data_IF_983313756133
#
_entry.id   IF_983313756133
#
_cell.length_a   1.000
_cell.length_b   1.000
_cell.length_c   1.000
_cell.angle_alpha   90.00
_cell.angle_beta   90.00
_cell.angle_gamma   90.00
#
_symmetry.space_group_name_H-M   'P 1'
#
loop_
_entity.id
_entity.type
_entity.pdbx_description
1 polymer ?
#
# COMPACT_ATOMS: atom_id res chain seq x y z
N UNK A 1 -17.91 -2.15 60.80
CA UNK A 1 -18.98 -3.11 60.24
C UNK A 1 -20.04 -2.80 61.03
N UNK A 2 -21.82 -3.06 60.72
CA UNK A 2 -21.94 -2.97 59.48
C UNK A 2 -23.11 -2.00 59.11
N UNK A 3 -24.01 -1.46 58.63
CA UNK A 3 -25.09 -2.10 57.30
C UNK A 3 -25.36 -1.36 56.45
N UNK A 4 -25.84 -1.88 55.08
CA UNK A 4 -27.22 -1.64 54.41
C UNK A 4 -27.61 -0.55 54.08
N UNK A 5 -27.76 0.09 53.29
CA UNK A 5 -29.48 1.15 52.75
C UNK A 5 -29.83 0.62 51.50
N UNK A 6 -30.89 0.53 51.28
CA UNK A 6 -31.35 -0.07 50.07
C UNK A 6 -31.93 1.05 49.11
N UNK A 7 -32.04 0.67 47.81
CA UNK A 7 -32.56 1.43 46.64
C UNK A 7 -32.84 2.72 46.26
N UNK A 8 -32.17 3.27 44.59
CA UNK A 8 -33.48 3.22 44.13
C UNK A 8 -32.82 3.29 42.38
N UNK A 9 -33.42 3.60 41.31
CA UNK A 9 -33.17 3.90 39.81
C UNK A 9 -33.40 4.95 39.29
N UNK A 10 -32.78 6.14 38.53
CA UNK A 10 -33.21 6.72 37.88
C UNK A 10 -32.40 7.11 37.01
N UNK A 11 -32.21 8.02 35.98
CA UNK A 11 -31.60 7.53 34.29
C UNK A 11 -30.58 8.98 33.83
N UNK A 12 -29.59 8.33 33.58
CA UNK A 12 -28.53 9.62 32.54
C UNK A 12 -27.74 10.40 32.84
N UNK A 13 -26.46 11.62 32.21
CA UNK A 13 -26.00 10.60 30.80
C UNK A 13 -24.62 10.24 30.28
N UNK A 14 -24.31 9.53 29.40
CA UNK A 14 -23.35 9.71 28.73
C UNK A 14 -21.80 9.23 29.40
N UNK A 15 -21.64 8.26 29.10
CA UNK A 15 -19.80 7.75 28.89
C UNK A 15 -19.41 6.95 27.71
N UNK A 16 -18.14 7.35 27.41
CA UNK A 16 -17.52 6.55 26.22
C UNK A 16 -16.47 6.01 27.43
N UNK A 17 -16.91 4.14 26.87
CA UNK A 17 -15.58 3.36 27.59
C UNK A 17 -15.35 3.16 26.04
N UNK A 18 -14.25 2.97 26.18
CA UNK A 18 -12.90 2.44 25.68
C UNK A 18 -12.79 1.07 25.84
N UNK A 19 -12.95 0.37 24.49
CA UNK A 19 -13.09 -0.91 24.52
C UNK A 19 -11.59 -1.86 23.75
N UNK A 20 -10.70 -1.41 24.75
CA UNK A 20 -9.55 -2.69 24.70
C UNK A 20 -9.99 -4.12 24.16
N UNK A 21 -9.64 -4.44 23.09
CA UNK A 21 -10.06 -5.86 22.61
C UNK A 21 -9.27 -6.77 23.75
N UNK A 22 -9.34 -7.61 24.82
CA UNK A 22 -9.08 -8.28 25.40
C UNK A 22 -9.24 -9.81 24.82
N UNK A 23 -8.40 -10.47 24.23
CA UNK A 23 -8.69 -12.29 24.17
C UNK A 23 -6.84 -12.66 24.43
N UNK A 24 -6.78 -13.57 25.05
CA UNK A 24 -5.74 -14.64 25.14
C UNK A 24 -4.36 -14.48 25.21
N UNK A 25 -3.70 -13.70 26.12
CA UNK A 25 -2.12 -14.23 26.37
C UNK A 25 -1.75 -15.43 26.03
N UNK A 26 -1.23 -15.97 25.47
CA UNK A 26 -0.35 -17.44 25.35
C UNK A 26 1.12 -16.94 25.76
N UNK A 27 1.55 -17.07 26.33
CA UNK A 27 3.06 -16.28 27.03
C UNK A 27 4.27 -17.34 26.37
N UNK A 28 5.26 -16.91 25.25
CA UNK A 28 5.94 -17.60 24.70
C UNK A 28 7.14 -17.12 25.67
N UNK A 29 6.93 -18.12 26.13
CA UNK A 29 9.12 -17.98 26.79
C UNK A 29 9.82 -18.88 26.21
N UNK A 30 10.89 -18.51 25.53
CA UNK A 30 11.60 -19.29 24.88
C UNK A 30 13.39 -18.42 25.05
N UNK A 31 13.84 -18.37 26.04
CA UNK A 31 15.47 -18.57 26.49
C UNK A 31 15.53 -20.29 26.94
N UNK A 32 16.51 -20.70 26.83
CA UNK A 32 17.16 -22.10 27.51
C UNK A 32 17.28 -22.86 27.38
N UNK A 33 18.55 -23.40 26.87
CA UNK A 33 19.78 -24.47 27.08
C UNK A 33 19.57 -25.71 25.61
N UNK A 34 20.72 -25.98 25.15
CA UNK A 34 20.93 -27.03 24.90
C UNK A 34 20.80 -28.33 25.49
N UNK A 35 20.01 -29.37 25.30
CA UNK A 35 20.65 -30.79 25.45
C UNK A 35 20.30 -31.76 24.04
N UNK A 36 20.88 -32.74 24.28
CA UNK A 36 21.12 -34.21 23.25
C UNK A 36 20.05 -35.08 24.06
N UNK A 37 19.44 -35.77 22.85
CA UNK A 37 19.17 -36.75 22.56
C UNK A 37 18.61 -37.58 21.18
N UNK A 38 19.02 -38.72 20.82
CA UNK A 38 18.90 -38.82 19.16
C UNK A 38 17.21 -39.81 19.47
N UNK A 39 16.56 -39.89 18.11
CA UNK A 39 15.97 -40.83 17.64
C UNK A 39 15.13 -40.74 16.48
N UNK A 40 15.82 -41.60 15.35
CA UNK A 40 15.37 -41.66 14.24
C UNK A 40 14.31 -43.07 14.12
N UNK A 41 14.15 -43.94 12.54
CA UNK A 41 12.80 -43.54 11.95
C UNK A 41 12.01 -44.09 11.98
N UNK A 42 10.28 -44.08 11.30
CA UNK A 42 9.93 -45.25 10.26
C UNK A 42 9.49 -44.65 9.15
N UNK A 43 9.61 -45.12 8.07
CA UNK A 43 8.46 -45.56 6.99
C UNK A 43 7.65 -44.45 6.22
N UNK A 44 8.13 -44.41 5.12
CA UNK A 44 7.04 -44.36 3.60
C UNK A 44 5.77 -44.83 3.42
N UNK A 45 4.80 -44.27 2.62
CA UNK A 45 3.99 -45.13 1.75
C UNK A 45 3.70 -43.81 0.19
N UNK A 46 4.50 -44.62 -0.75
CA UNK A 46 3.83 -44.28 -2.16
C UNK A 46 2.83 -45.62 -2.35
N UNK A 47 1.96 -44.69 -3.21
CA UNK A 47 2.22 -45.53 -4.61
C UNK A 47 1.64 -44.67 -5.82
N UNK A 48 2.01 -44.22 -6.95
CA UNK A 48 1.32 -45.19 -8.20
C UNK A 48 2.58 -44.80 -9.01
N UNK A 49 2.26 -45.53 -10.37
CA UNK A 49 2.88 -45.66 -11.59
C UNK A 49 1.57 -45.27 -12.70
N UNK A 50 2.13 -44.38 -13.94
CA UNK A 50 2.27 -45.27 -15.01
C UNK A 50 2.80 -43.99 -16.22
N UNK A 51 3.65 -45.01 -17.08
CA UNK A 51 4.00 -43.96 -18.24
C UNK A 51 2.83 -44.28 -19.28
N UNK A 52 2.39 -43.64 -20.41
CA UNK A 52 3.17 -43.33 -22.21
C UNK A 52 2.71 -42.24 -22.63
N UNK A 53 3.80 -41.62 -23.61
CA UNK A 53 4.03 -41.13 -24.88
C UNK A 53 2.53 -41.46 -25.81
N UNK A 54 2.47 -40.16 -26.55
CA UNK A 54 2.08 -40.24 -28.14
C UNK A 54 1.88 -38.64 -28.35
N UNK A 55 2.64 -38.55 -29.63
CA UNK A 55 2.81 -37.52 -30.93
C UNK A 55 2.21 -37.59 -31.86
N UNK A 56 1.16 -36.34 -32.30
CA UNK A 56 1.31 -35.87 -33.72
C UNK A 56 1.69 -34.37 -33.71
N UNK A 57 1.67 -34.07 -35.23
CA UNK A 57 2.45 -33.01 -35.88
C UNK A 57 1.58 -32.08 -36.30
N UNK A 58 1.93 -30.81 -36.62
CA UNK A 58 0.73 -30.12 -38.02
C UNK A 58 -0.11 -29.51 -37.71
N UNK A 59 -0.35 -27.79 -37.93
CA UNK A 59 -0.22 -27.07 -39.05
C UNK A 59 0.06 -25.55 -38.88
N UNK A 60 0.90 -24.70 -39.42
CA UNK A 60 0.99 -23.06 -38.97
C UNK A 60 0.89 -22.83 -40.54
N UNK A 61 0.11 -21.67 -41.29
CA UNK A 61 -0.09 -21.50 -42.12
C UNK A 61 0.38 -19.58 -41.73
N UNK A 62 1.57 -19.05 -43.04
CA UNK A 62 1.71 -18.29 -43.42
C UNK A 62 0.78 -17.41 -44.58
N UNK A 63 0.51 -16.11 -44.22
CA UNK A 63 0.01 -15.34 -45.28
C UNK A 63 0.71 -14.03 -45.02
N UNK A 64 1.29 -13.17 -46.25
CA UNK A 64 2.42 -12.00 -46.50
C UNK A 64 1.13 -11.04 -46.99
N UNK A 65 1.45 -9.63 -46.94
CA UNK A 65 1.50 -8.81 -47.52
C UNK A 65 2.35 -7.46 -47.37
N UNK A 66 3.25 -7.29 -48.37
CA UNK A 66 4.00 -6.00 -48.09
C UNK A 66 3.48 -4.97 -49.10
N UNK A 67 3.46 -3.86 -48.67
CA UNK A 67 3.35 -2.63 -49.51
C UNK A 67 4.40 -1.37 -49.51
N UNK A 68 4.87 -1.20 -50.43
CA UNK A 68 5.93 -0.06 -50.60
C UNK A 68 6.71 1.21 -50.04
N UNK A 69 7.66 1.87 -49.47
CA UNK A 69 7.69 3.19 -49.66
C UNK A 69 7.92 3.75 -50.48
N UNK A 70 7.55 5.48 -50.54
CA UNK A 70 8.19 6.41 -51.82
C UNK A 70 8.90 7.77 -50.81
N UNK A 71 10.16 7.93 -51.23
CA UNK A 71 10.66 9.14 -50.40
C UNK A 71 10.76 10.31 -51.21
N UNK A 72 10.53 11.59 -50.70
CA UNK A 72 10.56 13.07 -51.25
C UNK A 72 11.02 13.82 -49.88
N UNK A 73 12.10 14.69 -50.94
CA UNK A 73 12.81 15.58 -49.78
C UNK A 73 12.44 17.31 -49.62
N UNK A 74 12.27 17.94 -48.82
CA UNK A 74 12.73 19.01 -48.67
C UNK A 74 12.06 20.52 -48.79
N UNK A 75 12.10 21.28 -47.85
CA UNK A 75 10.84 22.28 -47.62
C UNK A 75 10.70 23.04 -46.58
N UNK A 76 10.95 24.30 -45.52
CA UNK A 76 10.83 24.67 -44.37
C UNK A 76 9.31 25.37 -44.75
N UNK A 77 8.85 25.92 -43.67
CA UNK A 77 7.78 26.90 -43.28
C UNK A 77 6.57 26.29 -43.30
N UNK A 78 5.48 25.64 -42.36
CA UNK A 78 5.18 27.44 -41.71
C UNK A 78 4.50 27.00 -40.75
N UNK A 79 4.13 27.63 -39.43
CA UNK A 79 2.94 27.00 -38.63
C UNK A 79 1.94 25.95 -38.73
N UNK A 80 1.33 25.17 -38.26
CA UNK A 80 0.26 24.08 -37.66
C UNK A 80 -0.49 24.24 -36.51
N UNK A 81 -1.19 24.52 -35.84
CA UNK A 81 -1.86 24.26 -34.70
C UNK A 81 -2.08 23.10 -34.60
N UNK A 82 -1.30 22.36 -33.54
CA UNK A 82 -1.13 20.81 -32.99
C UNK A 82 -2.66 20.60 -31.88
N UNK A 83 -3.71 19.87 -32.49
CA UNK A 83 -5.22 19.81 -32.00
C UNK A 83 -5.30 19.29 -30.92
N UNK A 84 -6.21 19.56 -30.00
CA UNK A 84 -6.48 19.58 -28.90
C UNK A 84 -7.66 17.68 -29.13
N UNK A 85 -6.49 17.00 -28.53
CA UNK A 85 -7.19 15.91 -28.34
C UNK A 85 -8.01 15.72 -26.57
N UNK A 86 -8.65 15.49 -26.21
CA UNK A 86 -8.99 15.35 -24.52
C UNK A 86 -7.91 14.06 -24.30
N UNK A 87 -7.37 14.36 -23.41
CA UNK A 87 -6.48 13.48 -22.44
C UNK A 87 -8.12 13.11 -21.03
N UNK A 88 -8.02 11.66 -21.22
CA UNK A 88 -8.83 11.06 -20.33
C UNK A 88 -8.26 11.18 -18.91
N UNK A 89 -8.21 12.27 -18.22
CA UNK A 89 -7.98 12.47 -16.97
C UNK A 89 -8.18 11.70 -15.48
N UNK A 90 -7.27 10.39 -16.21
CA UNK A 90 -7.52 9.09 -14.99
C UNK A 90 -6.86 9.88 -13.69
N UNK A 91 -7.85 9.49 -12.38
CA UNK A 91 -7.44 10.01 -11.14
C UNK A 91 -6.88 8.60 -10.24
N UNK A 92 -5.55 8.77 -10.27
CA UNK A 92 -5.06 7.87 -9.25
C UNK A 92 -3.81 8.22 -9.27
N UNK A 93 -3.61 9.34 -8.04
CA UNK A 93 -2.30 10.33 -7.20
C UNK A 93 -0.31 9.67 -7.54
N UNK A 94 -0.69 9.23 -9.13
CA UNK A 94 0.44 8.79 -9.24
C UNK A 94 1.50 9.58 -10.09
N UNK A 95 2.96 10.94 -9.72
CA UNK A 95 3.70 11.31 -10.03
C UNK A 95 3.18 12.27 -10.91
N UNK A 96 2.17 12.52 -12.26
CA UNK A 96 1.71 13.50 -12.80
C UNK A 96 1.09 14.51 -12.26
N UNK A 97 0.89 15.34 -11.74
CA UNK A 97 -0.71 16.89 -11.35
C UNK A 97 -1.42 16.49 -11.98
N UNK A 98 -2.20 15.41 -12.39
CA UNK A 98 -3.50 15.57 -12.60
C UNK A 98 -4.44 16.58 -12.09
N UNK A 99 -5.00 17.08 -12.85
CA UNK A 99 -5.88 18.57 -12.24
C UNK A 99 -7.39 18.02 -12.00
N UNK A 100 -7.61 17.09 -10.83
CA UNK A 100 -9.03 16.08 -10.24
C UNK A 100 -10.24 17.15 -10.51
N UNK A 101 -10.02 18.78 -10.15
CA UNK A 101 -10.49 19.73 -10.69
C UNK A 101 -9.66 20.63 -11.33
N UNK A 102 -10.27 21.95 -11.53
CA UNK A 102 -9.90 23.35 -12.17
C UNK A 102 -9.56 23.63 -10.65
N UNK A 103 -8.80 24.31 -10.49
CA UNK A 103 -8.16 24.91 -9.35
C UNK A 103 -9.04 26.05 -8.50
N UNK A 104 -9.69 25.49 -7.81
CA UNK A 104 -10.67 27.23 -7.33
C UNK A 104 -10.21 27.77 -7.21
N UNK A 105 -10.59 29.53 -7.31
CA UNK A 105 -10.21 30.63 -6.45
C UNK A 105 -11.37 30.98 -5.56
N UNK A 106 -11.00 30.98 -4.04
CA UNK A 106 -11.83 31.34 -3.15
C UNK A 106 -11.70 32.45 -3.36
N UNK A 107 -12.72 33.16 -2.93
CA UNK A 107 -13.07 34.71 -3.00
C UNK A 107 -13.20 35.23 -1.58
N UNK A 108 -12.58 34.64 -0.28
CA UNK A 108 -12.28 34.75 0.74
C UNK A 108 -11.79 33.33 2.15
N UNK A 109 -11.97 33.35 3.35
CA UNK A 109 -11.37 32.53 4.23
C UNK A 109 -12.46 31.33 4.21
N UNK A 110 -11.85 30.05 4.28
CA UNK A 110 -12.45 29.07 4.55
C UNK A 110 -13.84 28.76 5.60
N UNK A 111 -14.88 29.39 5.42
CA UNK A 111 -16.28 29.23 6.41
C UNK A 111 -16.35 27.55 6.71
N UNK A 112 -16.96 28.26 8.07
CA UNK A 112 -16.65 26.84 9.25
C UNK A 112 -17.66 25.86 8.40
N UNK A 113 -17.41 24.47 8.27
CA UNK A 113 -18.26 23.97 7.78
C UNK A 113 -19.96 23.52 8.39
N UNK A 114 -20.90 23.58 7.16
CA UNK A 114 -22.52 23.60 8.04
C UNK A 114 -22.91 21.92 7.53
N UNK A 115 -24.17 21.71 8.62
CA UNK A 115 -24.76 20.82 8.34
C UNK A 115 -25.68 20.62 7.67
N UNK A 116 -25.82 19.97 6.10
CA UNK A 116 -26.26 19.46 4.92
C UNK A 116 -27.59 19.00 5.36
N UNK A 117 -27.14 17.59 5.57
CA UNK A 117 -28.51 16.44 5.72
C UNK A 117 -27.60 15.43 6.53
N UNK A 118 -28.93 13.99 7.00
CA UNK A 118 -28.22 12.94 7.35
C UNK A 118 -28.60 12.01 6.36
N UNK A 119 -27.39 11.16 5.75
CA UNK A 119 -27.72 9.88 4.99
C UNK A 119 -28.03 8.23 5.15
N UNK A 120 -28.58 7.83 4.89
CA UNK A 120 -29.11 6.29 4.91
C UNK A 120 -27.99 5.68 4.87
N UNK A 121 -26.87 4.32 6.03
CA UNK A 121 -26.04 4.26 5.77
C UNK A 121 -26.43 2.47 6.81
N UNK A 122 -25.16 2.46 6.49
CA UNK A 122 -24.93 0.83 8.06
C UNK A 122 -24.01 1.57 8.85
N UNK A 123 -22.80 0.95 9.56
CA UNK A 123 -22.18 0.62 10.22
C UNK A 123 -20.58 1.02 9.31
N UNK A 124 -20.35 2.18 9.09
CA UNK A 124 -19.22 2.37 8.51
C UNK A 124 -17.77 2.40 9.60
N UNK A 125 -16.76 2.04 9.07
CA UNK A 125 -15.10 1.49 9.81
C UNK A 125 -14.15 2.85 9.54
N UNK A 126 -13.50 2.75 8.75
CA UNK A 126 -12.62 3.72 8.36
C UNK A 126 -12.22 4.09 6.85
N UNK A 127 -13.30 3.18 6.52
CA UNK A 127 -13.19 3.92 4.66
C UNK A 127 -13.52 4.99 4.29
N UNK A 128 -13.04 6.25 4.27
CA UNK A 128 -13.31 7.26 3.62
C UNK A 128 -14.24 7.53 2.48
N UNK A 129 -15.15 8.44 2.72
CA UNK A 129 -16.25 8.80 1.58
C UNK A 129 -15.40 9.44 0.44
N UNK A 130 -16.04 9.16 -1.04
CA UNK A 130 -15.21 9.64 -2.09
C UNK A 130 -16.43 10.60 -2.89
N UNK A 131 -15.86 11.82 -3.18
CA UNK A 131 -17.02 12.50 -3.94
C UNK A 131 -16.34 12.73 -5.46
N UNK A 132 -17.03 12.39 -6.26
CA UNK A 132 -16.63 12.58 -7.68
C UNK A 132 -17.71 12.26 -8.58
N UNK A 133 -17.71 12.86 -10.10
CA UNK A 133 -18.69 12.84 -10.88
C UNK A 133 -18.67 11.68 -12.09
N UNK A 134 -19.56 10.80 -11.94
CA UNK A 134 -19.48 9.11 -12.03
C UNK A 134 -19.69 8.88 -13.19
N UNK A 135 -21.11 10.55 -13.94
CA UNK A 135 -21.63 10.10 -15.34
C UNK A 135 -21.12 11.47 -16.11
N UNK A 136 -20.45 12.14 -15.83
CA UNK A 136 -19.68 13.40 -16.64
C UNK A 136 -20.61 14.28 -16.75
N UNK A 137 -21.62 14.60 -15.94
CA UNK A 137 -22.70 15.84 -16.07
C UNK A 137 -22.23 16.97 -14.96
N UNK A 138 -21.35 16.93 -14.44
CA UNK A 138 -21.04 18.15 -13.73
C UNK A 138 -21.28 18.44 -12.32
N UNK A 139 -22.05 17.55 -11.71
CA UNK A 139 -22.36 16.89 -10.24
C UNK A 139 -21.60 15.83 -9.70
N UNK A 140 -20.76 16.37 -8.53
CA UNK A 140 -20.46 14.98 -8.29
C UNK A 140 -21.71 14.23 -7.12
N UNK A 141 -21.67 12.69 -7.35
CA UNK A 141 -22.05 11.68 -6.30
C UNK A 141 -21.18 11.68 -5.03
N UNK A 142 -21.49 11.06 -4.19
CA UNK A 142 -20.77 10.57 -2.95
C UNK A 142 -20.74 8.90 -3.00
N UNK A 143 -19.75 8.42 -2.93
CA UNK A 143 -19.75 7.30 -2.66
C UNK A 143 -19.38 6.79 -1.34
N UNK A 144 -19.77 5.86 -0.70
CA UNK A 144 -19.69 5.74 0.53
C UNK A 144 -19.50 3.92 0.67
N UNK A 145 -18.51 3.43 1.29
CA UNK A 145 -18.78 2.30 1.61
C UNK A 145 -18.54 1.47 3.19
N UNK A 146 -19.42 1.08 3.61
CA UNK A 146 -19.63 0.69 4.41
C UNK A 146 -19.33 -0.86 5.17
N UNK A 147 -20.48 -2.46 5.10
CA UNK A 147 -20.44 -2.98 4.48
C UNK A 147 -20.80 -3.63 3.27
N UNK A 148 -21.46 -2.87 2.75
CA UNK A 148 -21.59 -2.42 1.29
C UNK A 148 -21.91 -1.21 0.38
N UNK A 149 -21.41 -1.28 -0.59
CA UNK A 149 -21.29 0.19 -0.83
C UNK A 149 -22.45 0.88 -1.38
N UNK A 150 -22.38 2.18 -1.30
CA UNK A 150 -23.37 3.16 -1.73
C UNK A 150 -23.12 4.30 -2.43
N UNK A 151 -23.90 4.56 -3.74
CA UNK A 151 -23.39 6.07 -4.14
C UNK A 151 -25.18 6.76 -3.71
N UNK A 152 -24.45 7.99 -3.68
CA UNK A 152 -25.57 9.03 -3.72
C UNK A 152 -25.50 9.79 -4.35
N UNK A 153 -26.24 10.47 -5.13
CA UNK A 153 -26.45 11.74 -5.79
C UNK A 153 -26.31 13.07 -4.76
N UNK A 154 -25.94 13.94 -5.33
CA UNK A 154 -25.48 15.64 -4.85
C UNK A 154 -26.60 15.95 -3.41
N UNK A 155 -28.18 15.49 -3.92
CA UNK A 155 -29.32 15.70 -3.62
C UNK A 155 -29.58 14.89 -2.20
N UNK A 156 -28.36 13.96 -1.87
CA UNK A 156 -28.61 12.59 -1.13
C UNK A 156 -29.50 11.40 -1.40
N UNK A 157 -30.14 11.90 -2.45
CA UNK A 157 -30.42 10.75 -2.63
C UNK A 157 -30.11 9.13 -3.04
N UNK A 158 -30.30 7.94 -2.65
CA UNK A 158 -29.45 7.07 -3.03
C UNK A 158 -29.83 6.83 -4.64
N UNK A 159 -28.94 6.81 -5.32
CA UNK A 159 -28.59 6.08 -6.92
C UNK A 159 -28.85 4.47 -6.83
N UNK A 160 -27.15 4.00 -6.34
CA UNK A 160 -27.17 2.66 -6.27
C UNK A 160 -26.59 1.91 -4.78
N UNK A 161 -26.82 0.83 -4.80
CA UNK A 161 -26.11 0.24 -3.62
C UNK A 161 -25.66 -1.92 -4.44
N UNK A 162 -24.09 -1.43 -4.13
CA UNK A 162 -23.82 -3.22 -4.16
C UNK A 162 -23.59 -3.86 -2.89
N UNK A 163 -24.54 -4.67 -2.67
CA UNK A 163 -24.01 -5.68 -1.40
C UNK A 163 -23.10 -6.81 -1.94
N UNK A 164 -22.29 -7.39 -0.94
CA UNK A 164 -21.58 -8.00 -1.31
C UNK A 164 -20.44 -7.85 -0.71
N UNK A 165 -19.22 -8.73 -0.13
CA UNK A 165 -18.18 -8.52 0.98
C UNK A 165 -17.94 -9.81 2.01
N UNK A 166 -17.02 -10.20 1.84
CA UNK A 166 -16.38 -11.25 3.14
C UNK A 166 -16.30 -10.67 5.09
N UNK A 167 -16.24 -9.52 4.40
CA UNK A 167 -16.00 -8.27 5.75
C UNK A 167 -16.61 -7.12 6.20
N UNK A 168 -16.17 -6.57 6.94
CA UNK A 168 -16.18 -5.16 7.11
C UNK A 168 -14.99 -4.09 5.43
N UNK A 169 -15.64 -3.19 5.36
CA UNK A 169 -14.59 -2.19 4.70
C UNK A 169 -13.81 -1.22 5.51
N UNK A 170 -12.57 -1.29 5.27
CA UNK A 170 -11.45 -0.36 6.64
C UNK A 170 -10.77 0.26 6.17
N UNK A 171 -9.90 -0.22 4.39
CA UNK A 171 -9.62 0.41 3.38
C UNK A 171 -10.01 1.77 2.69
N UNK A 172 -9.84 2.86 2.21
CA UNK A 172 -10.67 3.79 1.77
C UNK A 172 -10.94 3.08 0.13
N UNK A 173 -12.00 3.65 -0.73
CA UNK A 173 -11.92 2.74 -1.64
C UNK A 173 -11.89 3.45 -2.76
N UNK A 174 -11.08 3.25 -3.91
CA UNK A 174 -10.67 4.00 -5.14
C UNK A 174 -11.96 4.20 -6.18
N UNK A 175 -11.67 5.36 -6.42
CA UNK A 175 -13.19 5.74 -7.96
C UNK A 175 -12.16 5.82 -9.19
N UNK A 176 -11.52 5.39 -9.96
CA UNK A 176 -11.15 5.28 -11.66
C UNK A 176 -11.70 4.34 -12.45
N UNK A 177 -11.27 5.00 -13.54
CA UNK A 177 -11.35 4.42 -14.61
C UNK A 177 -10.46 3.29 -15.15
N UNK A 178 -10.50 1.66 -14.94
CA UNK A 178 -10.10 0.95 -14.87
C UNK A 178 -8.74 0.55 -16.43
N UNK A 179 -9.63 0.78 -17.48
CA UNK A 179 -9.44 0.44 -18.91
C UNK A 179 -8.98 1.73 -19.78
N UNK A 180 -9.49 2.94 -19.68
CA UNK A 180 -9.78 3.89 -20.22
C UNK A 180 -11.04 3.97 -21.06
N UNK A 181 -11.46 3.26 -20.68
CA UNK A 181 -13.05 2.95 -21.25
C UNK A 181 -14.20 4.29 -21.33
N UNK A 182 -14.10 5.06 -20.54
CA UNK A 182 -14.51 6.38 -20.00
C UNK A 182 -15.44 5.96 -19.38
N UNK A 183 -15.45 4.55 -18.19
CA UNK A 183 -16.61 4.61 -17.21
C UNK A 183 -16.03 4.48 -16.02
N UNK A 184 -15.91 5.01 -14.62
CA UNK A 184 -14.84 4.72 -13.65
C UNK A 184 -15.91 3.46 -12.96
N UNK A 185 -14.67 2.46 -12.63
CA UNK A 185 -15.42 1.78 -11.25
C UNK A 185 -15.03 2.07 -9.85
N UNK A 186 -15.56 1.54 -8.99
CA UNK A 186 -15.47 1.87 -7.80
C UNK A 186 -14.67 0.42 -6.74
N UNK A 187 -13.10 0.84 -6.49
CA UNK A 187 -12.45 -0.46 -5.99
C UNK A 187 -12.76 -0.34 -4.82
N UNK A 188 -12.94 -1.69 -4.19
CA UNK A 188 -13.08 -1.25 -2.36
C UNK A 188 -12.59 -2.70 -2.25
N UNK A 189 -11.57 -3.05 -0.46
CA UNK A 189 -11.45 -3.91 0.37
C UNK A 189 -12.36 -4.43 1.08
N UNK A 190 -13.30 -5.93 1.24
CA UNK A 190 -13.82 -6.14 1.82
C UNK A 190 -13.27 -7.92 2.55
N UNK A 191 -13.13 -7.50 4.13
CA UNK A 191 -12.39 -8.94 4.32
C UNK A 191 -11.35 -9.17 4.04
N UNK A 192 -10.68 -10.10 3.38
CA UNK A 192 -9.53 -10.87 2.80
C UNK A 192 -9.94 -10.16 0.77
N UNK A 193 -10.81 -10.02 0.67
CA UNK A 193 -11.26 -9.83 -0.94
C UNK A 193 -11.54 -8.37 -1.29
N UNK A 194 -10.49 -8.44 -2.43
CA UNK A 194 -10.85 -6.76 -3.75
C UNK A 194 -12.07 -6.67 -4.34
N UNK A 195 -13.01 -6.24 -4.31
CA UNK A 195 -14.09 -6.12 -5.24
C UNK A 195 -13.39 -4.65 -6.09
N UNK A 196 -14.37 -4.82 -7.64
CA UNK A 196 -14.24 -3.98 -8.25
C UNK A 196 -15.56 -3.75 -8.83
N UNK A 197 -16.60 -2.70 -9.06
CA UNK A 197 -17.82 -2.08 -9.35
C UNK A 197 -17.92 -1.08 -10.81
N UNK A 198 -18.17 -1.35 -11.53
CA UNK A 198 -18.33 -0.98 -12.92
C UNK A 198 -19.69 0.22 -12.86
N UNK A 199 -19.38 1.76 -13.25
CA UNK A 199 -20.60 2.47 -12.85
C UNK A 199 -21.35 2.72 -14.21
N UNK A 200 -22.19 2.14 -14.46
CA UNK A 200 -23.05 2.12 -15.69
C UNK A 200 -24.71 2.55 -16.04
N UNK A 201 -24.88 3.94 -16.24
CA UNK A 201 -26.14 3.51 -16.83
C UNK A 201 -26.89 4.17 -14.61
N UNK A 202 -26.21 4.54 -13.97
CA UNK A 202 -26.78 5.21 -12.87
C UNK A 202 -26.44 3.74 -11.60
N UNK A 203 -25.99 2.84 -12.40
CA UNK A 203 -26.14 1.15 -11.34
C UNK A 203 -24.29 1.01 -11.54
N UNK A 204 -24.44 0.06 -10.10
CA UNK A 204 -23.24 -0.64 -10.07
C UNK A 204 -23.28 -2.18 -10.45
N UNK A 205 -22.36 -2.43 -11.43
CA UNK A 205 -22.48 -3.50 -11.44
C UNK A 205 -21.29 -4.20 -11.36
N UNK A 206 -20.82 -5.71 -10.77
CA UNK A 206 -19.42 -6.23 -10.65
C UNK A 206 -18.95 -6.62 -12.10
N UNK A 207 -17.48 -5.90 -11.94
CA UNK A 207 -16.76 -6.25 -13.24
C UNK A 207 -16.25 -7.52 -13.42
N UNK A 208 -16.09 -7.64 -14.14
CA UNK A 208 -15.51 -9.70 -14.76
C UNK A 208 -14.68 -9.39 -14.30
N UNK A 209 -14.10 -10.74 -13.50
CA UNK A 209 -12.61 -10.89 -13.09
C UNK A 209 -12.39 -10.76 -11.30
N UNK A 210 -13.67 -9.50 -10.98
CA UNK A 210 -13.79 -9.95 -9.22
C UNK A 210 -14.77 -10.51 -8.75
N UNK A 211 -14.69 -10.38 -7.32
CA UNK A 211 -13.61 -9.83 -6.47
C UNK A 211 -12.74 -10.90 -6.70
N UNK A 212 -11.40 -10.76 -6.41
CA UNK A 212 -10.04 -11.34 -6.27
C UNK A 212 -9.73 -11.51 -4.45
N UNK A 213 -8.46 -12.46 -4.29
CA UNK A 213 -8.32 -13.03 -2.97
C UNK A 213 -7.10 -12.61 -2.54
N UNK A 214 -7.06 -12.33 -1.24
CA UNK A 214 -5.63 -12.09 -0.91
C UNK A 214 -5.03 -12.80 0.09
N UNK A 215 -5.76 -14.72 0.30
CA UNK A 215 -5.67 -14.84 1.10
C UNK A 215 -4.41 -15.77 1.01
N UNK A 216 -3.21 -16.19 1.80
CA UNK A 216 -2.04 -16.62 1.97
C UNK A 216 -1.66 -16.95 2.83
N UNK A 217 -0.80 -17.95 2.57
CA UNK A 217 -0.40 -19.03 3.77
C UNK A 217 -1.08 -19.42 4.82
N UNK A 218 -2.64 -19.75 4.12
CA UNK A 218 -4.11 -20.54 4.83
C UNK A 218 -4.30 -19.59 5.89
N UNK A 219 -3.42 -18.14 5.82
CA UNK A 219 -4.51 -17.02 6.79
C UNK A 219 -5.40 -16.14 5.66
N UNK A 220 -6.77 -15.65 5.94
CA UNK A 220 -7.14 -14.67 5.12
C UNK A 220 -7.52 -13.69 5.86
N UNK A 221 -6.14 -12.74 5.73
CA UNK A 221 -6.00 -11.76 6.07
C UNK A 221 -6.96 -10.19 5.62
N UNK A 222 -6.85 -9.29 6.57
CA UNK A 222 -8.00 -8.23 5.93
C UNK A 222 -7.36 -6.95 5.46
N UNK A 223 -8.29 -6.72 4.56
CA UNK A 223 -7.46 -5.44 3.10
C UNK A 223 -7.65 -4.22 4.43
N UNK A 224 -6.35 -3.44 4.72
CA UNK A 224 -6.30 -2.05 5.05
C UNK A 224 -5.55 -0.56 4.48
N UNK A 225 -5.06 -1.43 3.30
CA UNK A 225 -4.06 -0.37 2.47
C UNK A 225 -5.25 -0.36 0.69
N UNK A 226 -5.83 0.42 0.13
CA UNK A 226 -5.99 0.62 -1.36
C UNK A 226 -5.26 1.99 -1.68
N UNK A 227 -4.56 1.22 -3.30
CA UNK A 227 -4.28 2.43 -3.94
C UNK A 227 -3.90 2.57 -4.95
N UNK A 228 -4.31 2.97 -5.96
CA UNK A 228 -4.51 2.28 -7.57
C UNK A 228 -3.47 3.46 -8.11
N UNK A 229 -3.03 3.09 -9.47
CA UNK A 229 -1.62 4.31 -10.55
C UNK A 229 -2.06 3.44 -11.67
N UNK A 230 -1.84 3.93 -12.97
CA UNK A 230 -0.96 3.13 -13.88
C UNK A 230 0.38 3.24 -13.99
N UNK A 231 1.13 2.00 -13.83
CA UNK A 231 2.23 1.96 -12.93
C UNK A 231 3.46 2.00 -13.81
N UNK A 232 2.92 1.54 -14.72
CA UNK A 232 4.25 1.33 -16.43
C UNK A 232 3.89 2.29 -17.73
N UNK A 233 2.82 3.28 -17.25
CA UNK A 233 2.36 4.11 -18.32
C UNK A 233 1.80 3.89 -19.72
N UNK A 234 0.97 2.19 -19.36
CA UNK A 234 0.54 1.72 -20.64
C UNK A 234 -1.00 1.68 -20.73
N UNK A 235 -1.62 2.71 -19.59
CA UNK A 235 -2.49 3.15 -19.68
C UNK A 235 -3.71 2.89 -19.29
N UNK A 236 -3.46 1.53 -18.24
CA UNK A 236 -4.54 0.47 -17.74
C UNK A 236 -3.98 0.81 -16.36
N UNK A 237 -4.88 0.86 -15.57
CA UNK A 237 -5.02 0.70 -13.90
C UNK A 237 -4.43 -0.24 -13.02
N UNK A 238 -3.81 -0.44 -12.29
CA UNK A 238 -3.01 -1.18 -11.16
C UNK A 238 -3.49 -1.29 -9.90
N UNK A 239 -4.52 -1.97 -9.44
CA UNK A 239 -4.81 -1.37 -7.90
C UNK A 239 -3.61 -2.57 -6.94
N UNK A 240 -3.48 -1.44 -5.86
CA UNK A 240 -2.28 -2.23 -4.87
C UNK A 240 -2.94 -2.20 -3.83
N UNK A 241 -3.23 -3.60 -3.10
CA UNK A 241 -3.99 -3.56 -1.57
C UNK A 241 -2.78 -4.49 -0.42
N UNK A 242 -2.66 -3.76 0.56
CA UNK A 242 -2.31 -4.05 1.55
C UNK A 242 -2.83 -4.99 2.89
N UNK A 243 -2.78 -5.61 3.26
CA UNK A 243 -3.39 -6.73 4.45
C UNK A 243 -2.84 -6.79 5.47
N UNK A 244 -3.73 -7.40 6.84
CA UNK A 244 -2.78 -7.67 8.02
C UNK A 244 -2.24 -8.82 8.11
N UNK A 245 -1.61 -9.46 6.95
CA UNK A 245 -0.95 -10.96 6.80
C UNK A 245 0.51 -10.71 8.43
N UNK A 246 0.00 -11.35 9.00
CA UNK A 246 1.49 -11.97 10.24
C UNK A 246 2.35 -13.15 9.60
N UNK A 247 1.47 -13.85 8.96
CA UNK A 247 2.71 -15.03 8.82
C UNK A 247 3.76 -14.67 7.77
N UNK A 248 4.95 -15.35 8.09
CA UNK A 248 6.39 -15.14 7.11
C UNK A 248 6.10 -15.66 6.15
N UNK A 249 7.22 -14.79 5.35
CA UNK A 249 7.09 -15.00 4.12
C UNK A 249 7.74 -16.20 3.60
N UNK A 250 8.36 -16.94 4.84
CA UNK A 250 9.13 -18.52 4.29
C UNK A 250 7.33 -19.28 4.16
N UNK A 251 6.17 -19.09 4.98
CA UNK A 251 5.38 -19.96 5.25
C UNK A 251 4.38 -19.63 4.05
N UNK A 252 5.14 -17.87 3.42
CA UNK A 252 4.14 -17.90 2.01
C UNK A 252 3.31 -16.93 2.26
N UNK A 253 3.07 -15.97 3.76
CA UNK A 253 2.74 -14.89 4.05
C UNK A 253 2.99 -13.45 3.36
N UNK A 254 2.13 -13.49 2.65
CA UNK A 254 2.38 -11.99 1.53
C UNK A 254 1.50 -11.06 1.97
N UNK A 255 1.77 -10.02 2.12
CA UNK A 255 0.72 -8.43 2.83
C UNK A 255 0.77 -7.49 1.62
N UNK A 256 1.22 -7.36 0.24
CA UNK A 256 1.59 -6.73 -0.67
C UNK A 256 0.82 -7.14 -1.58
N UNK A 257 -0.10 -6.60 -2.45
CA UNK A 257 -0.84 -7.35 -3.91
C UNK A 257 -0.99 -6.38 -4.70
N UNK A 258 -0.23 -6.56 -6.11
CA UNK A 258 -1.08 -5.45 -7.34
C UNK A 258 -1.40 -6.23 -7.97
N UNK A 259 -2.79 -5.70 -8.52
CA UNK A 259 -3.96 -6.42 -9.27
C UNK A 259 -3.98 -5.66 -10.36
N UNK A 260 -3.79 -6.08 -11.87
CA UNK A 260 -4.23 -5.26 -13.06
C UNK A 260 -5.92 -5.24 -13.40
N UNK A 261 -6.19 -4.23 -13.99
CA UNK A 261 -7.64 -3.53 -14.34
C UNK A 261 -8.29 -4.91 -14.23
N UNK A 262 -8.06 -5.64 -14.65
CA UNK A 262 -8.83 -7.35 -15.03
C UNK A 262 -8.71 -8.06 -13.95
N UNK A 263 -7.92 -7.70 -12.52
CA UNK A 263 -8.75 -8.90 -11.46
C UNK A 263 -7.30 -9.55 -11.44
N UNK A 264 -6.50 -9.96 -12.80
CA UNK A 264 -5.18 -10.85 -12.45
C UNK A 264 -3.96 -10.01 -11.90
N UNK A 265 -3.60 -11.03 -11.05
CA UNK A 265 -1.86 -10.73 -10.02
C UNK A 265 -1.05 -10.17 -11.18
N UNK A 266 -0.81 -8.92 -11.20
CA UNK A 266 -0.10 -8.00 -11.84
C UNK A 266 1.46 -8.85 -11.99
N UNK A 267 2.03 -8.97 -13.42
CA UNK A 267 3.38 -9.35 -13.35
C UNK A 267 3.99 -8.62 -14.90
N UNK A 268 4.52 -7.49 -14.39
CA UNK A 268 4.93 -6.94 -15.94
C UNK A 268 6.16 -8.01 -16.68
N UNK A 269 5.92 -7.65 -17.92
CA UNK A 269 6.13 -8.15 -18.99
C UNK A 269 7.83 -8.47 -18.74
N UNK A 270 8.21 -9.51 -19.94
CA UNK A 270 10.07 -9.91 -19.85
C UNK A 270 10.67 -10.23 -18.62
N UNK A 271 10.25 -10.19 -16.73
CA UNK A 271 10.15 -10.79 -15.86
C UNK A 271 11.22 -12.31 -16.12
N UNK A 272 12.19 -12.90 -15.37
CA UNK A 272 12.02 -14.20 -15.15
C UNK A 272 11.87 -14.56 -13.84
N UNK A 273 11.07 -14.17 -13.35
CA UNK A 273 10.41 -13.88 -12.33
C UNK A 273 9.24 -13.45 -11.71
N UNK A 274 8.28 -13.62 -10.72
CA UNK A 274 7.16 -13.52 -10.53
C UNK A 274 6.94 -12.27 -9.51
N UNK A 275 7.09 -11.02 -10.17
CA UNK A 275 6.64 -9.96 -9.71
C UNK A 275 6.06 -10.01 -7.96
N UNK A 276 4.69 -10.17 -7.97
CA UNK A 276 3.47 -10.30 -6.87
C UNK A 276 3.12 -11.44 -6.56
N UNK A 277 2.63 -11.77 -5.50
CA UNK A 277 2.45 -10.34 -4.12
C UNK A 277 3.84 -10.55 -3.38
N UNK A 278 3.74 -9.36 -2.37
CA UNK A 278 5.12 -9.40 -1.93
C UNK A 278 4.96 -9.71 -0.42
N UNK A 279 5.82 -10.12 0.06
CA UNK A 279 6.87 -10.60 0.57
C UNK A 279 6.61 -12.25 0.10
N UNK A 280 7.96 -12.32 -0.35
CA UNK A 280 7.91 -13.97 -1.07
C UNK A 280 9.46 -14.49 -0.55
N UNK A 281 9.59 -15.63 0.13
CA UNK A 281 10.85 -16.36 0.51
C UNK A 281 11.51 -17.17 -0.34
N UNK A 282 11.70 -16.80 -1.85
CA UNK A 282 12.03 -16.54 -3.14
C UNK A 282 13.58 -16.32 -2.60
N UNK A 283 15.38 -17.31 -3.53
CA UNK A 283 15.54 -16.92 -3.66
C UNK A 283 16.47 -16.22 -5.21
N UNK A 284 17.44 -15.79 -4.86
CA UNK A 284 17.96 -15.13 -6.48
C UNK A 284 17.00 -14.06 -6.97
N UNK A 285 17.44 -13.50 -8.56
CA UNK A 285 16.65 -12.13 -8.89
C UNK A 285 15.24 -12.17 -8.11
N UNK A 286 14.86 -11.09 -8.01
CA UNK A 286 13.61 -11.13 -7.76
C UNK A 286 12.88 -11.79 -6.20
N UNK A 287 13.84 -12.47 -5.39
CA UNK A 287 13.21 -12.71 -4.39
C UNK A 287 13.48 -11.93 -3.29
N UNK A 288 13.32 -11.93 -2.30
CA UNK A 288 13.58 -11.23 -1.00
C UNK A 288 14.76 -11.56 0.14
N UNK A 289 14.27 -13.56 -0.02
CA UNK A 289 14.98 -14.21 0.68
C UNK A 289 16.67 -14.09 1.39
N UNK A 290 17.29 -13.65 0.29
CA UNK A 290 18.91 -13.37 0.05
C UNK A 290 18.60 -11.46 0.47
N UNK A 291 17.87 -11.00 0.40
CA UNK A 291 18.37 -9.55 0.79
C UNK A 291 18.52 -9.79 2.51
N UNK A 292 19.69 -10.12 3.29
CA UNK A 292 19.81 -9.56 4.52
C UNK A 292 19.31 -10.05 5.41
N UNK A 293 18.23 -11.01 5.10
CA UNK A 293 16.94 -11.83 5.89
C UNK A 293 16.51 -11.22 7.37
N UNK A 294 16.22 -9.79 7.27
CA UNK A 294 15.19 -8.29 8.03
C UNK A 294 14.63 -7.52 7.53
N UNK A 295 13.15 -6.90 7.43
CA UNK A 295 12.42 -6.35 7.22
C UNK A 295 11.91 -6.39 5.87
N UNK A 296 12.24 -8.17 5.49
CA UNK A 296 11.00 -8.55 4.20
C UNK A 296 10.09 -10.06 4.55
N UNK A 297 9.63 -9.53 5.82
CA UNK A 297 8.38 -10.50 6.39
C UNK A 297 7.65 -10.33 7.75
N UNK A 298 6.45 -10.58 7.66
CA UNK A 298 5.25 -10.84 8.49
C UNK A 298 4.84 -9.70 10.16
N UNK A 299 4.99 -8.69 9.70
CA UNK A 299 4.55 -7.51 10.56
C UNK A 299 3.09 -7.18 10.17
N UNK A 300 2.25 -7.11 9.35
CA UNK A 300 1.23 -7.02 8.54
C UNK A 300 1.07 -5.68 8.40
N UNK A 301 0.08 -5.06 7.53
CA UNK A 301 -0.54 -3.53 7.65
C UNK A 301 -1.72 -3.41 7.87
N UNK A 302 -2.15 -2.21 9.29
CA UNK A 302 -3.03 -2.32 9.99
C UNK A 302 -3.94 -1.00 9.64
N UNK A 303 -3.74 0.50 8.75
CA UNK A 303 -4.03 1.02 8.01
C UNK A 303 -4.28 1.39 6.47
N UNK A 304 -4.50 2.87 6.26
CA UNK A 304 -3.96 3.20 4.94
C UNK A 304 -2.59 3.03 5.59
N UNK A 305 -1.75 2.29 4.07
CA UNK A 305 -0.38 1.67 4.65
C UNK A 305 0.33 1.97 3.14
N UNK A 306 -0.73 2.69 1.95
CA UNK A 306 -0.03 2.45 0.49
C UNK A 306 -0.20 3.89 0.22
N UNK A 307 1.15 4.19 -0.66
CA UNK A 307 1.24 5.17 -1.66
C UNK A 307 2.30 4.73 -2.67
N UNK A 308 1.39 5.47 -4.20
CA UNK A 308 1.89 5.09 -5.37
C UNK A 308 3.02 6.35 -5.85
N UNK A 309 3.84 6.43 -6.33
CA UNK A 309 4.55 7.59 -7.30
C UNK A 309 6.19 7.39 -7.53
N UNK A 310 6.59 7.84 -8.49
CA UNK A 310 7.90 7.83 -9.06
C UNK A 310 8.21 8.64 -7.72
N UNK A 311 9.62 8.08 -7.62
CA UNK A 311 10.91 8.46 -6.76
C UNK A 311 11.80 8.35 -7.22
N UNK A 312 12.74 8.05 -7.92
CA UNK A 312 13.74 7.49 -8.33
C UNK A 312 14.18 7.89 -9.78
N UNK A 313 13.72 8.80 -10.96
CA UNK A 313 14.31 8.97 -12.18
C UNK A 313 14.04 8.30 -13.56
N UNK A 314 13.05 7.40 -13.09
CA UNK A 314 12.51 6.75 -14.53
C UNK A 314 11.02 6.83 -14.36
N UNK A 315 10.17 6.47 -15.76
CA UNK A 315 8.66 6.27 -16.32
C UNK A 315 7.92 5.63 -15.02
N UNK A 316 8.24 4.53 -14.62
CA UNK A 316 7.57 3.63 -13.71
C UNK A 316 6.98 4.66 -12.78
N UNK A 317 6.46 4.03 -11.70
CA UNK A 317 6.19 4.34 -10.19
C UNK A 317 5.92 3.32 -9.46
N UNK A 318 6.29 3.90 -8.19
CA UNK A 318 6.83 2.91 -7.24
C UNK A 318 5.71 2.79 -5.76
N UNK A 319 6.04 1.72 -5.80
CA UNK A 319 4.72 1.47 -4.40
C UNK A 319 5.74 1.67 -3.09
N UNK A 320 5.14 2.45 -1.85
CA UNK A 320 5.43 2.63 -0.71
C UNK A 320 4.73 2.07 0.27
N UNK A 321 4.93 1.12 1.33
CA UNK A 321 4.17 0.59 2.19
C UNK A 321 5.02 0.89 3.40
N UNK A 322 4.11 1.12 4.68
CA UNK A 322 4.36 1.00 5.62
C UNK A 322 3.60 -0.17 6.48
N UNK A 323 4.12 -0.31 7.70
CA UNK A 323 3.88 -1.80 8.46
C UNK A 323 3.11 -1.65 9.73
N UNK A 324 2.16 -2.64 10.79
CA UNK A 324 2.38 -2.28 11.99
C UNK A 324 3.81 -2.93 13.05
N UNK A 325 4.58 -2.19 12.70
CA UNK A 325 6.35 -1.67 13.27
C UNK A 325 7.07 -0.53 12.96
N UNK A 326 8.06 -0.51 12.75
CA UNK A 326 9.06 0.56 12.39
C UNK A 326 9.88 0.92 11.36
N UNK A 327 9.22 0.14 10.30
CA UNK A 327 9.92 0.21 8.81
C UNK A 327 8.73 0.91 8.13
N UNK A 328 9.49 1.41 6.91
CA UNK A 328 8.90 1.70 5.92
C UNK A 328 9.55 0.92 4.23
N UNK A 329 8.54 0.69 3.56
CA UNK A 329 9.33 0.20 2.98
C UNK A 329 9.05 0.77 1.06
N UNK A 330 9.81 0.93 -0.05
CA UNK A 330 9.62 1.27 -1.30
C UNK A 330 9.71 -0.56 -2.65
N UNK A 331 9.00 -0.46 -3.17
CA UNK A 331 8.91 -1.75 -3.97
C UNK A 331 8.84 -0.79 -5.36
N UNK A 332 10.06 -1.21 -6.60
CA UNK A 332 9.80 -1.23 -7.69
C UNK A 332 8.69 -1.75 -8.15
N UNK A 333 7.70 -1.38 -9.61
CA UNK A 333 6.94 -1.94 -9.84
C UNK A 333 6.73 -3.58 -10.20
N UNK A 334 8.42 -4.38 -10.57
CA UNK A 334 8.49 -5.49 -10.10
C UNK A 334 8.52 -6.18 -9.47
N UNK A 335 7.92 -5.35 -7.81
CA UNK A 335 7.55 -6.33 -6.80
C UNK A 335 9.47 -6.27 -6.41
N UNK A 336 10.39 -5.79 -6.90
CA UNK A 336 11.95 -5.73 -6.37
C UNK A 336 12.03 -4.57 -4.98
N UNK A 337 11.98 -4.77 -3.81
CA UNK A 337 12.49 -3.92 -2.91
C UNK A 337 13.59 -2.47 -3.23
N UNK A 338 13.35 -1.63 -3.16
CA UNK A 338 14.55 -0.92 -3.42
C UNK A 338 15.42 -0.46 -2.54
N UNK A 339 16.71 -0.70 -3.23
CA UNK A 339 17.95 -0.57 -1.96
C UNK A 339 17.70 1.19 -1.42
N UNK A 340 18.07 1.37 -0.38
CA UNK A 340 18.80 2.61 0.64
C UNK A 340 20.40 3.04 0.31
N UNK A 341 20.30 4.20 0.20
CA UNK A 341 21.56 4.66 0.17
C UNK A 341 22.74 3.71 0.40
N UNK A 342 23.95 3.64 0.29
CA UNK A 342 25.47 2.75 0.16
C UNK A 342 25.46 3.13 1.58
N UNK A 343 25.48 4.64 2.44
CA UNK A 343 25.43 4.74 3.27
C UNK A 343 24.63 3.98 4.71
N UNK A 344 23.83 3.40 4.45
CA UNK A 344 22.68 2.32 5.28
C UNK A 344 23.49 0.63 4.62
N UNK A 345 23.89 0.37 5.87
CA UNK A 345 24.20 -0.85 5.73
C UNK A 345 23.84 -1.98 7.40
N UNK A 346 23.66 -2.83 6.68
CA UNK A 346 23.79 -3.94 8.19
C UNK A 346 24.49 -4.18 9.28
N UNK A 347 24.32 -3.56 10.71
CA UNK A 347 25.40 -3.88 11.91
C UNK A 347 25.47 -5.67 12.34
N UNK A 348 24.21 -6.27 11.42
CA UNK A 348 24.42 -7.86 12.26
C UNK A 348 25.62 -8.63 12.10
N UNK A 349 25.89 -8.97 12.38
CA UNK A 349 27.34 -10.35 12.01
C UNK A 349 27.27 -11.07 11.39
N UNK A 350 25.72 -11.26 10.57
CA UNK A 350 25.94 -11.92 9.51
C UNK A 350 25.59 -11.45 8.39
N UNK A 351 25.27 -10.30 7.78
CA UNK A 351 25.13 -9.30 7.64
C UNK A 351 26.06 -8.37 7.16
N UNK A 352 27.64 -7.92 8.18
CA UNK A 352 27.96 -6.86 8.53
C UNK A 352 28.31 -6.25 6.92
N UNK A 353 27.98 -5.06 7.02
CA UNK A 353 28.51 -4.00 5.93
C UNK A 353 27.62 -4.26 4.30
N UNK A 354 26.83 -5.00 4.13
CA UNK A 354 25.86 -5.49 3.29
C UNK A 354 24.56 -4.01 2.88
N UNK A 355 24.48 -3.54 2.23
CA UNK A 355 23.40 -2.62 1.27
C UNK A 355 22.09 -3.26 1.80
N UNK A 356 21.38 -2.06 2.77
CA UNK A 356 19.63 -2.74 2.89
C UNK A 356 18.59 -1.82 1.75
N UNK A 357 17.86 -2.69 1.74
CA UNK A 357 16.61 -2.11 1.21
C UNK A 357 16.23 -1.29 2.31
N UNK A 358 14.88 -0.20 1.62
CA UNK A 358 13.91 0.83 2.74
C UNK A 358 13.69 -0.03 3.92
N UNK A 359 12.84 -0.86 3.80
CA UNK A 359 12.20 -1.80 5.12
C UNK A 359 13.28 -2.62 5.84
N UNK A 360 14.43 -2.51 5.88
CA UNK A 360 15.17 -3.44 6.22
C UNK A 360 16.01 -2.84 7.48
N UNK A 361 15.60 -1.55 8.36
CA UNK A 361 16.18 -0.41 9.21
C UNK A 361 15.02 0.27 9.82
N UNK A 362 14.85 0.05 11.02
CA UNK A 362 14.03 0.61 11.73
C UNK A 362 14.42 2.30 12.02
N UNK A 363 13.11 2.85 11.55
CA UNK A 363 13.72 4.83 11.90
C UNK A 363 13.93 5.24 13.60
N UNK A 364 14.51 6.11 13.94
CA UNK A 364 14.84 6.28 15.20
C UNK A 364 14.21 8.23 14.79
N UNK A 365 14.14 8.34 15.97
CA UNK A 365 13.97 10.29 16.03
C UNK A 365 14.92 10.63 15.87
N UNK A 366 16.55 10.44 16.80
CA UNK A 366 17.65 10.83 16.72
C UNK A 366 18.20 10.79 15.12
N UNK A 367 18.72 11.79 14.46
CA UNK A 367 19.62 10.85 13.48
C UNK A 367 20.86 10.42 13.49
N UNK A 368 21.24 10.46 15.21
CA UNK A 368 22.69 10.12 15.41
C UNK A 368 22.91 9.07 15.72
N UNK A 369 21.59 8.17 16.18
CA UNK A 369 21.37 6.68 16.21
C UNK A 369 21.66 6.22 14.61
N UNK A 370 20.50 6.97 14.12
CA UNK A 370 20.52 6.39 12.65
C UNK A 370 22.22 5.74 12.53
N UNK A 371 22.90 7.33 12.76
CA UNK A 371 25.09 7.15 12.22
C UNK A 371 25.00 6.10 12.28
N UNK A 372 25.45 6.39 13.95
CA UNK A 372 26.25 5.42 14.78
C UNK A 372 25.67 3.84 14.98
N UNK A 373 24.69 3.11 14.80
CA UNK A 373 24.34 2.37 14.32
C UNK A 373 24.27 1.59 12.71
N UNK A 374 23.52 2.19 11.39
CA UNK A 374 23.76 1.89 10.24
C UNK A 374 24.61 2.27 9.56
N UNK A 375 25.56 2.91 9.65
CA UNK A 375 26.49 3.62 9.12
C UNK A 375 27.77 3.23 9.52
N UNK A 376 27.85 3.61 11.10
CA UNK A 376 29.43 3.44 11.51
C UNK A 376 29.83 2.39 12.06
N UNK A 377 28.26 1.61 12.50
CA UNK A 377 28.72 0.20 13.37
C UNK A 377 29.45 0.58 14.63
N UNK A 378 28.81 1.32 15.20
CA UNK A 378 29.82 2.16 16.69
C UNK A 378 28.91 2.35 17.66
N UNK A 379 28.86 1.76 19.32
CA UNK A 379 27.97 1.83 20.34
C UNK A 379 27.63 0.93 20.63
N UNK A 380 26.40 1.08 21.33
CA UNK A 380 25.48 -0.16 21.88
C UNK A 380 24.31 -0.33 21.21
N UNK A 381 24.19 -1.41 20.97
CA UNK A 381 22.54 -1.70 19.94
C UNK A 381 21.60 -0.39 20.57
N UNK A 382 20.71 -0.12 19.66
CA UNK A 382 19.90 1.32 20.29
C UNK A 382 18.75 0.38 20.91
N UNK A 383 18.07 0.95 21.66
CA UNK A 383 16.71 0.50 22.57
C UNK A 383 15.83 1.73 22.96
N UNK A 384 14.07 1.07 22.49
CA UNK A 384 13.49 2.27 23.40
C UNK A 384 13.33 2.86 24.61
N UNK A 385 13.93 1.56 25.70
CA UNK A 385 14.35 2.09 26.62
C UNK A 385 15.31 3.81 27.32
N UNK A 386 16.26 4.34 25.82
CA UNK A 386 17.36 4.64 26.17
C UNK A 386 16.76 5.89 24.96
N UNK A 387 16.76 5.14 23.37
CA UNK A 387 16.23 6.27 22.45
C UNK A 387 15.25 6.08 22.23
N UNK A 388 14.36 7.11 21.44
CA UNK A 388 13.29 7.24 20.83
C UNK A 388 13.02 6.52 19.78
N UNK A 389 12.20 6.04 18.52
CA UNK A 389 12.20 4.81 17.89
C UNK A 389 10.85 5.56 16.89
N UNK A 390 10.28 5.26 16.08
CA UNK A 390 9.47 5.77 15.35
C UNK A 390 8.54 4.55 14.72
N UNK A 391 7.41 4.68 14.94
CA UNK A 391 6.56 3.77 14.51
C UNK A 391 5.79 3.95 13.36
N UNK A 392 5.02 3.46 12.55
CA UNK A 392 4.26 3.93 10.76
C UNK A 392 2.67 2.97 10.67
N UNK A 393 2.34 2.28 11.48
CA UNK A 393 1.08 1.45 11.55
C UNK A 393 0.06 2.13 11.60
N UNK A 394 -0.33 3.86 11.48
CA UNK A 394 -1.17 4.84 11.03
C UNK A 394 -0.93 5.64 10.09
N UNK A 395 -0.03 5.73 9.45
CA UNK A 395 0.95 6.78 8.58
C UNK A 395 0.66 5.68 7.40
N UNK A 396 -0.02 6.46 7.01
CA UNK A 396 0.07 6.52 4.90
C UNK A 396 1.45 7.10 4.39
N UNK A 397 2.56 6.79 3.52
CA UNK A 397 2.97 7.57 3.12
C UNK A 397 2.34 8.54 2.31
N UNK A 398 3.03 9.37 1.89
CA UNK A 398 2.64 10.17 0.98
C UNK A 398 4.11 10.29 -0.22
N UNK A 399 4.26 10.51 -1.62
CA UNK A 399 4.51 11.14 -2.30
C UNK A 399 4.51 12.28 -2.86
N UNK A 400 5.75 13.42 -2.72
CA UNK A 400 5.28 14.66 -2.92
C UNK A 400 6.68 15.33 -3.38
N UNK A 401 6.91 16.07 -4.16
CA UNK A 401 7.79 17.11 -4.63
C UNK A 401 7.25 18.56 -3.48
N UNK A 402 8.73 18.28 -2.08
CA UNK A 402 8.40 18.81 -1.11
C UNK A 402 9.08 20.56 -1.32
N UNK A 403 9.94 20.70 -1.97
CA UNK A 403 11.02 22.22 -2.22
C UNK A 403 10.45 22.74 -3.64
N UNK A 404 10.10 22.00 -4.57
CA UNK A 404 9.78 22.40 -6.31
C UNK A 404 10.74 21.82 -7.58
N UNK A 405 11.97 20.94 -6.83
CA UNK A 405 12.99 20.89 -7.37
C UNK A 405 12.31 19.71 -8.91
N UNK A 406 11.28 19.05 -8.57
CA UNK A 406 10.65 18.31 -9.83
C UNK A 406 11.04 16.40 -9.26
N UNK A 407 11.91 16.56 -7.87
CA UNK A 407 11.69 15.16 -7.32
C UNK A 407 11.11 15.00 -5.93
N UNK A 408 10.20 13.86 -5.85
CA UNK A 408 9.35 13.77 -4.94
C UNK A 408 10.09 13.47 -3.46
N UNK A 409 9.85 13.60 -2.60
CA UNK A 409 10.49 13.04 -1.07
C UNK A 409 8.94 12.15 -1.21
N UNK A 410 8.95 10.81 -0.03
CA UNK A 410 8.46 10.24 0.73
C UNK A 410 8.08 10.96 2.12
N UNK A 411 7.25 11.51 2.24
CA UNK A 411 6.57 12.16 3.58
C UNK A 411 5.99 10.78 4.29
N UNK A 412 5.51 10.96 5.73
CA UNK A 412 4.89 9.99 6.40
C UNK A 412 4.64 10.84 8.05
N UNK A 413 4.01 10.72 9.09
CA UNK A 413 3.56 11.18 10.35
C UNK A 413 3.52 9.47 11.46
N UNK A 414 4.91 9.66 11.63
CA UNK A 414 5.12 8.42 12.27
C UNK A 414 4.85 8.89 13.85
N UNK A 415 4.43 7.45 15.06
CA UNK A 415 4.28 7.71 16.19
C UNK A 415 5.67 8.02 16.89
N UNK A 416 6.48 9.25 17.44
CA UNK A 416 7.68 9.11 18.27
C UNK A 416 7.50 8.52 19.45
N UNK A 417 7.92 7.34 19.74
CA UNK A 417 7.67 6.28 20.89
C UNK A 417 8.92 5.50 21.51
N UNK A 418 8.61 5.97 22.93
CA UNK A 418 10.03 5.16 23.46
C UNK A 418 9.02 4.02 24.73
N UNK A 419 9.94 3.61 25.82
CA UNK A 419 9.68 2.98 27.41
C UNK A 419 9.97 1.38 26.68
N UNK A 420 9.56 0.85 27.56
CA UNK A 420 9.31 -0.67 27.64
C UNK A 420 7.66 -0.54 28.89
N UNK A 421 7.23 -0.95 28.73
CA UNK A 421 5.85 -1.01 27.26
C UNK A 421 6.28 0.49 26.89
N UNK A 422 5.85 0.54 25.28
CA UNK A 422 6.11 1.44 24.39
C UNK A 422 4.66 2.53 24.98
N UNK A 423 5.46 3.62 24.46
CA UNK A 423 4.53 4.95 24.61
C UNK A 423 4.58 6.13 24.19
N UNK A 424 3.58 6.35 23.30
CA UNK A 424 3.79 7.51 22.35
C UNK A 424 4.26 8.67 22.95
N UNK A 425 5.15 9.37 22.67
CA UNK A 425 5.96 10.53 23.40
C UNK A 425 5.42 12.13 22.17
N UNK A 426 5.04 11.84 20.73
CA UNK A 426 4.63 12.76 19.96
C UNK A 426 4.37 11.82 18.65
N UNK A 427 3.58 12.68 17.84
CA UNK A 427 3.39 12.40 16.12
C UNK A 427 4.41 13.03 16.07
N UNK A 428 5.21 12.69 15.04
CA UNK A 428 6.11 13.71 14.32
C UNK A 428 6.21 13.52 12.78
N UNK A 429 6.56 14.87 11.47
CA UNK A 429 6.60 14.76 10.39
C UNK A 429 7.94 14.15 10.13
N UNK A 430 8.04 13.01 9.44
CA UNK A 430 9.44 12.69 8.67
C UNK A 430 9.00 12.85 7.33
N UNK A 431 10.68 13.29 6.50
CA UNK A 431 10.33 13.47 5.23
C UNK A 431 11.75 12.62 4.75
N UNK A 432 11.49 11.99 3.49
CA UNK A 432 12.84 11.09 3.17
C UNK A 432 13.09 11.32 1.85
N UNK A 433 14.23 11.30 1.35
CA UNK A 433 14.43 11.16 0.00
C UNK A 433 14.05 10.07 -0.89
N UNK A 434 13.88 10.02 -2.16
CA UNK A 434 13.73 9.03 -3.35
C UNK A 434 15.06 8.78 -3.67
N UNK A 435 14.86 7.72 -4.61
CA UNK A 435 16.46 7.04 -4.65
C UNK A 435 16.66 7.12 -6.33
N UNK A 436 16.53 8.84 -6.91
CA UNK A 436 16.82 9.59 -7.78
C UNK A 436 18.13 9.70 -7.85
N UNK A 437 18.39 9.52 -8.67
CA UNK A 437 19.89 10.21 -9.42
C UNK A 437 20.79 8.46 -9.39
N UNK A 438 22.16 8.81 -8.37
CA UNK A 438 22.71 7.17 -8.07
C UNK A 438 22.38 6.57 -7.14
N UNK A 439 20.77 6.89 -6.78
CA UNK A 439 20.61 6.81 -5.41
C UNK A 439 21.05 6.76 -4.08
N UNK A 440 22.38 8.05 -4.26
CA UNK A 440 23.00 8.05 -2.58
C UNK A 440 22.54 8.61 -2.10
N UNK A 441 20.74 9.03 -2.08
CA UNK A 441 20.30 9.71 -0.83
C UNK A 441 19.17 8.35 -0.85
N UNK A 442 18.93 7.97 -1.22
CA UNK A 442 18.15 6.88 -1.32
C UNK A 442 17.35 6.46 -0.11
N UNK A 443 16.07 6.96 0.67
CA UNK A 443 15.71 6.78 2.13
C UNK A 443 16.68 7.79 2.88
N UNK A 444 17.43 8.45 2.77
CA UNK A 444 17.74 9.76 3.75
C UNK A 444 16.91 10.45 4.47
N UNK A 445 17.23 10.88 5.08
CA UNK A 445 16.13 11.64 5.80
C UNK A 445 16.20 13.26 4.98
N UNK A 446 15.50 13.48 4.23
CA UNK A 446 15.59 15.05 3.47
C UNK A 446 16.29 16.12 4.32
N UNK A 447 16.82 17.08 3.56
CA UNK A 447 18.43 18.23 4.21
C UNK A 447 17.16 19.33 5.02
N UNK A 448 17.64 19.24 5.73
CA UNK A 448 16.92 20.62 6.04
C UNK A 448 15.62 20.33 7.62
N UNK A 449 14.83 18.35 7.07
CA UNK A 449 14.31 17.26 8.10
C UNK A 449 14.85 16.56 8.58
N UNK A 450 16.04 16.43 9.46
CA UNK A 450 16.89 15.76 10.25
C UNK A 450 16.42 15.89 11.73
N UNK A 451 15.74 17.00 12.04
CA UNK A 451 15.42 16.98 13.13
C UNK A 451 13.71 17.33 13.11
N UNK A 452 13.23 16.33 13.35
CA UNK A 452 11.57 15.82 13.37
C UNK A 452 10.41 17.03 13.68
N UNK A 453 10.16 17.81 13.06
CA UNK A 453 9.10 18.60 13.11
C UNK A 453 8.17 17.91 14.05
N UNK A 454 7.63 18.19 15.21
CA UNK A 454 6.75 17.12 16.37
C UNK A 454 5.78 17.65 17.32
N UNK A 455 4.82 16.99 17.23
CA UNK A 455 3.60 18.04 18.18
C UNK A 455 4.06 17.57 19.56
N UNK A 456 2.90 17.93 20.78
CA UNK A 456 3.20 17.93 22.19
C UNK A 456 2.80 16.11 22.53
N UNK A 457 3.01 15.26 23.52
CA UNK A 457 2.60 14.49 23.83
C UNK A 457 1.24 14.40 23.37
N UNK A 458 0.83 13.09 23.66
CA UNK A 458 -0.92 12.68 22.71
C UNK A 458 -1.76 13.16 23.73
#
# INVERSE_FOLDING_TARGET
MPSEYHASYTLHPCLIQDQSASQTRRSCKLCGAMKSSNLLPKEAIEPCSSRQIARIFILLAVWVTLISCSGGSGGSSESATGSNAPTTDGSATGGQRNPVCVAGTSSGEVTRPQFLMNLQGQTSWYASPVVADLDGDGKNELIAAYYSVYVFASDGSLLSRADGGSGRVYAPHVVVDLEGDGIPEIVYGSGHEVYAYEWRNGRLSLKAGWPVDTTTAGESPEVRGLAAADLDGDGLIEIVATTTQTQSAAAGGAQVFVFSSNGALYQPSGLSFPAWPRYNNRTGTGGDADRNGQGHSGYGCYGLNVAIGNIDDDDDLEIIVTYDNHEIQAFKINGVAIDASSWFTNPSSQFLGNRMTWGQFIRWADPQVEENHYHLHVGDWPHPSAQEWLQWTASPPNIVDLDGDGKNEVVGVPNVEKNVPYETQAYAIMALEGAHGDGSRSAMRKAGWETLPRGAAP
#
